data_IF_569340455092
#
_entry.id   IF_569340455092
#
_cell.length_a   1.000
_cell.length_b   1.000
_cell.length_c   1.000
_cell.angle_alpha   90.00
_cell.angle_beta   90.00
_cell.angle_gamma   90.00
#
_symmetry.space_group_name_H-M   'P 1'
#
loop_
_entity.id
_entity.type
_entity.pdbx_description
1 polymer ?
#
# COMPACT_ATOMS: atom_id res chain seq x y z
N UNK A 1 20.11 1.10 -13.86
CA UNK A 1 18.89 0.91 -14.03
C UNK A 1 18.55 1.35 -15.66
N UNK A 2 18.26 0.80 -16.44
CA UNK A 2 17.33 1.22 -17.62
C UNK A 2 15.82 1.63 -17.73
N UNK A 3 15.59 2.83 -16.99
CA UNK A 3 13.63 3.11 -17.31
C UNK A 3 13.23 2.58 -18.61
N UNK A 4 12.77 1.47 -18.64
CA UNK A 4 12.06 1.04 -20.53
C UNK A 4 11.16 2.19 -20.39
N UNK A 5 11.51 2.60 -22.02
CA UNK A 5 10.49 3.57 -22.43
C UNK A 5 9.30 3.85 -22.92
N UNK A 6 8.91 2.38 -22.34
CA UNK A 6 7.25 2.25 -22.68
C UNK A 6 6.21 2.12 -20.92
N UNK A 7 6.51 3.18 -20.61
CA UNK A 7 5.74 2.77 -18.73
C UNK A 7 4.29 2.94 -18.65
N UNK A 8 3.56 3.30 -20.27
CA UNK A 8 2.30 2.93 -20.07
C UNK A 8 1.78 1.35 -20.39
N UNK A 9 3.00 0.73 -20.83
CA UNK A 9 2.65 -0.76 -21.06
C UNK A 9 2.90 -1.54 -19.78
N UNK A 10 4.20 -1.19 -18.71
CA UNK A 10 4.29 -1.25 -17.42
C UNK A 10 2.65 -1.14 -16.70
N UNK A 11 2.08 0.11 -17.01
CA UNK A 11 0.95 0.83 -16.44
C UNK A 11 -0.08 -0.35 -16.35
N UNK A 12 -0.18 -0.81 -17.95
CA UNK A 12 -1.55 -1.95 -18.01
C UNK A 12 -1.36 -3.42 -17.24
N UNK A 13 -0.15 -3.65 -16.77
CA UNK A 13 -0.08 -4.69 -16.14
C UNK A 13 -1.29 -4.94 -15.25
N UNK A 14 -1.75 -6.32 -15.16
CA UNK A 14 -2.63 -6.43 -13.62
C UNK A 14 -1.96 -6.42 -12.42
N UNK A 15 -0.82 -6.43 -12.27
CA UNK A 15 -0.10 -6.25 -10.94
C UNK A 15 -0.52 -4.60 -10.53
N UNK A 16 -0.05 -3.75 -11.45
CA UNK A 16 0.31 -2.49 -11.59
C UNK A 16 -1.00 -1.51 -11.32
N UNK A 17 -2.11 -2.46 -12.01
CA UNK A 17 -3.51 -1.90 -11.60
C UNK A 17 -4.56 -2.32 -10.52
N UNK A 18 -3.67 -3.14 -10.01
CA UNK A 18 -4.02 -3.98 -8.72
C UNK A 18 -3.55 -3.26 -7.67
N UNK A 19 -2.11 -2.28 -7.87
CA UNK A 19 -1.44 -1.77 -6.43
C UNK A 19 -2.25 0.16 -7.05
N UNK A 20 -2.54 0.57 -7.93
CA UNK A 20 -3.57 1.46 -8.49
C UNK A 20 -4.81 1.34 -7.94
N UNK A 21 -5.54 0.10 -7.80
CA UNK A 21 -7.05 0.17 -7.25
C UNK A 21 -6.69 0.43 -5.58
N UNK A 22 -5.64 -0.16 -5.31
CA UNK A 22 -5.30 -0.03 -3.52
C UNK A 22 -4.99 1.79 -3.17
N UNK A 23 -4.64 1.98 -3.95
CA UNK A 23 -4.47 3.58 -3.84
C UNK A 23 -5.86 4.35 -3.44
N UNK A 24 -6.45 3.90 -4.98
CA UNK A 24 -8.14 4.31 -4.79
C UNK A 24 -8.59 4.11 -3.75
N UNK A 25 -8.70 2.55 -3.33
CA UNK A 25 -9.56 2.25 -2.07
C UNK A 25 -9.38 3.03 -0.81
N UNK A 26 -7.86 3.83 -0.38
CA UNK A 26 -7.53 4.79 0.22
C UNK A 26 -8.57 5.77 0.88
N UNK A 27 -9.08 6.90 -0.15
CA UNK A 27 -9.90 7.74 0.22
C UNK A 27 -11.11 7.32 0.49
N UNK A 28 -11.81 5.99 -0.24
CA UNK A 28 -12.90 5.27 0.27
C UNK A 28 -12.94 4.78 1.61
N UNK A 29 -12.14 4.17 1.67
CA UNK A 29 -11.25 4.03 3.45
C UNK A 29 -12.11 5.02 4.29
N UNK A 30 -11.29 6.11 3.63
CA UNK A 30 -11.18 7.09 4.88
C UNK A 30 -12.36 7.88 5.33
N UNK A 31 -13.28 8.04 3.96
CA UNK A 31 -14.49 8.54 4.37
C UNK A 31 -15.42 7.60 5.18
N UNK A 32 -15.43 6.26 5.03
CA UNK A 32 -15.90 5.39 5.84
C UNK A 32 -15.68 5.78 7.25
N UNK A 33 -14.52 5.64 7.38
CA UNK A 33 -13.73 5.68 8.82
C UNK A 33 -14.24 7.09 9.30
N UNK A 34 -13.84 8.27 8.84
CA UNK A 34 -14.88 9.91 9.13
C UNK A 34 -15.97 9.25 9.47
N UNK A 35 -17.12 8.56 8.62
CA UNK A 35 -18.59 8.12 9.16
C UNK A 35 -18.77 7.23 10.21
N UNK A 36 -17.55 7.18 10.79
CA UNK A 36 -17.61 5.77 12.03
C UNK A 36 -18.45 4.36 11.69
N UNK A 37 -18.13 4.24 10.02
CA UNK A 37 -18.66 2.72 9.62
C UNK A 37 -17.78 2.03 9.22
N UNK A 38 -17.25 1.36 10.44
CA UNK A 38 -16.15 0.75 11.23
C UNK A 38 -15.73 -0.58 10.36
N UNK A 39 -17.47 -1.31 10.09
CA UNK A 39 -17.51 -2.45 9.51
C UNK A 39 -17.27 -2.22 8.23
N UNK A 40 -17.60 -1.34 7.23
CA UNK A 40 -17.80 -0.89 6.10
C UNK A 40 -16.16 -0.65 6.08
N UNK A 41 -15.83 0.24 6.94
CA UNK A 41 -13.91 0.42 6.56
C UNK A 41 -12.86 -0.91 7.01
N UNK A 42 -13.77 -1.61 7.74
CA UNK A 42 -12.64 -2.95 7.89
C UNK A 42 -13.07 -3.85 6.39
N UNK A 43 -13.63 -4.01 6.07
CA UNK A 43 -14.38 -4.63 4.59
C UNK A 43 -13.57 -4.24 3.35
N UNK A 44 -13.27 -2.85 3.13
CA UNK A 44 -12.54 -2.17 2.14
C UNK A 44 -11.22 -2.84 2.38
N UNK A 45 -10.75 -2.08 3.71
CA UNK A 45 -9.07 -2.96 4.04
C UNK A 45 -8.72 -4.41 4.05
N UNK A 46 -9.70 -5.40 4.14
CA UNK A 46 -9.68 -6.95 3.75
C UNK A 46 -9.82 -6.69 2.21
N UNK A 47 -10.62 -5.77 1.38
CA UNK A 47 -10.81 -6.24 -0.05
C UNK A 47 -9.08 -5.73 -0.59
N UNK A 48 -8.51 -4.53 -0.02
CA UNK A 48 -7.50 -3.90 -0.47
C UNK A 48 -6.13 -4.79 0.47
N UNK A 49 -6.12 -5.58 1.06
CA UNK A 49 -5.08 -6.80 1.20
C UNK A 49 -5.27 -8.04 0.59
N UNK A 50 -6.47 -8.02 0.20
CA UNK A 50 -6.77 -9.43 -0.83
C UNK A 50 -6.20 -9.20 -1.99
N UNK A 51 -6.55 -8.35 -2.50
CA UNK A 51 -5.84 -7.32 -3.84
C UNK A 51 -4.49 -7.21 -4.00
N UNK A 52 -3.76 -7.46 -2.99
CA UNK A 52 -2.27 -7.74 -2.77
C UNK A 52 -2.02 -8.75 -2.69
N UNK A 53 -2.58 -9.76 -2.40
CA UNK A 53 -2.13 -10.65 -2.21
C UNK A 53 -2.34 -11.70 -3.44
N UNK A 54 -3.61 -11.33 -4.80
CA UNK A 54 -3.84 -12.15 -5.77
C UNK A 54 -2.89 -11.02 -6.94
N UNK A 55 -2.21 -9.92 -6.57
CA UNK A 55 -1.52 -9.18 -7.33
C UNK A 55 -0.17 -9.82 -7.44
N UNK A 56 0.29 -10.51 -6.60
CA UNK A 56 1.79 -10.76 -6.34
C UNK A 56 1.48 -12.17 -6.67
N UNK A 57 0.37 -12.89 -6.40
CA UNK A 57 0.65 -14.41 -7.17
C UNK A 57 0.56 -14.13 -8.68
N UNK A 58 -0.22 -13.13 -9.11
CA UNK A 58 -1.06 -13.09 -11.10
C UNK A 58 0.75 -12.96 -11.39
N UNK A 59 1.45 -11.53 -10.87
CA UNK A 59 2.93 -11.23 -10.85
C UNK A 59 3.56 -12.57 -11.05
N UNK A 60 3.82 -13.42 -9.88
CA UNK A 60 4.70 -13.92 -10.35
C UNK A 60 4.54 -15.39 -11.56
N UNK A 61 2.99 -15.70 -11.44
CA UNK A 61 3.08 -16.88 -11.94
C UNK A 61 2.62 -16.41 -13.78
N UNK A 62 2.37 -15.62 -14.03
CA UNK A 62 2.90 -14.65 -15.33
C UNK A 62 4.05 -14.14 -16.07
N UNK A 63 4.98 -13.90 -14.58
CA UNK A 63 6.33 -13.39 -15.00
C UNK A 63 6.03 -11.92 -15.46
N UNK A 64 4.98 -11.33 -15.30
CA UNK A 64 5.02 -9.74 -15.07
C UNK A 64 5.14 -8.99 -14.02
N UNK A 65 6.97 -9.42 -13.76
CA UNK A 65 7.37 -8.10 -13.11
C UNK A 65 7.98 -7.24 -13.10
N UNK A 66 7.90 -6.03 -13.25
CA UNK A 66 7.59 -4.65 -13.83
C UNK A 66 8.71 -4.06 -13.28
N UNK A 67 9.23 -2.72 -13.98
CA UNK A 67 10.27 -2.21 -12.41
C UNK A 67 9.42 -0.93 -12.11
N UNK A 68 8.40 -0.55 -12.30
CA UNK A 68 7.33 0.33 -12.15
C UNK A 68 6.29 0.26 -10.62
N UNK A 69 5.90 -1.96 -10.75
CA UNK A 69 5.50 -2.11 -9.84
C UNK A 69 6.47 -2.90 -8.74
N UNK A 70 7.51 -2.92 -9.19
CA UNK A 70 8.46 -2.99 -7.67
C UNK A 70 8.75 -1.66 -6.88
N UNK A 71 8.37 0.17 -7.45
CA UNK A 71 8.14 0.98 -7.08
C UNK A 71 7.02 1.17 -6.53
N UNK A 72 5.79 0.74 -6.97
CA UNK A 72 4.83 1.29 -6.52
C UNK A 72 3.76 0.49 -5.49
N UNK A 73 4.31 -0.97 -5.60
CA UNK A 73 3.75 -1.83 -4.55
C UNK A 73 4.19 -1.73 -3.29
N UNK A 74 5.42 -1.01 -2.82
CA UNK A 74 5.76 -0.82 -1.49
C UNK A 74 5.26 0.83 -1.21
N UNK A 75 5.02 1.60 -2.02
CA UNK A 75 4.29 3.08 -1.75
C UNK A 75 3.21 2.64 -1.94
N UNK A 76 2.28 1.82 -2.25
CA UNK A 76 0.86 1.85 -1.68
C UNK A 76 0.64 1.08 -0.63
N UNK A 77 1.31 -0.05 -0.20
CA UNK A 77 1.50 -0.73 0.84
C UNK A 77 1.83 0.34 2.04
N UNK A 78 2.77 1.17 1.76
CA UNK A 78 3.27 2.54 2.92
C UNK A 78 2.56 3.16 3.35
N UNK A 79 1.64 4.16 2.25
CA UNK A 79 0.40 4.55 1.98
C UNK A 79 -0.99 3.76 2.89
N UNK A 80 -1.22 2.73 2.44
CA UNK A 80 -1.93 1.82 3.20
C UNK A 80 -1.94 1.76 4.71
N UNK A 81 -0.70 0.92 5.15
CA UNK A 81 -0.03 0.76 6.60
C UNK A 81 0.03 2.68 7.14
N UNK A 82 0.24 3.90 6.82
CA UNK A 82 0.16 5.23 7.01
C UNK A 82 -1.39 5.24 7.66
N UNK A 83 -1.96 5.32 6.44
CA UNK A 83 -4.11 5.70 6.77
C UNK A 83 -4.24 4.86 7.91
N UNK A 84 -4.58 4.09 7.81
CA UNK A 84 -4.69 2.64 8.63
C UNK A 84 -4.00 2.84 10.56
N UNK A 85 -2.80 3.55 10.03
CA UNK A 85 -2.27 3.91 11.53
C UNK A 85 -2.93 4.94 12.20
N UNK A 86 -2.85 6.39 11.29
CA UNK A 86 -3.28 7.25 11.68
C UNK A 86 -4.86 7.74 12.05
N UNK A 87 -5.72 7.14 11.03
CA UNK A 87 -6.93 6.45 11.30
C UNK A 87 -7.52 6.15 12.65
N UNK A 88 -6.66 5.60 13.07
CA UNK A 88 -7.20 4.21 14.25
C UNK A 88 -6.41 5.24 15.43
N UNK A 89 -5.17 6.20 15.57
CA UNK A 89 -4.65 7.24 16.24
C UNK A 89 -5.71 8.16 16.49
N UNK A 90 -6.34 8.30 15.66
CA UNK A 90 -7.23 9.48 15.84
C UNK A 90 -8.22 9.47 16.42
N UNK A 91 -8.96 8.35 16.77
CA UNK A 91 -9.91 7.76 17.73
C UNK A 91 -9.07 7.11 19.04
N UNK A 92 -8.39 6.90 19.08
CA UNK A 92 -7.18 5.78 20.29
C UNK A 92 -5.86 6.48 20.31
N UNK A 93 -5.94 7.37 21.26
CA UNK A 93 -4.19 8.45 21.44
C UNK A 93 -3.33 7.54 21.62
N UNK A 94 -3.71 6.24 22.53
CA UNK A 94 -2.21 5.38 22.68
C UNK A 94 -1.70 4.67 21.62
N UNK A 95 -2.70 4.28 21.00
CA UNK A 95 -1.97 4.38 19.28
C UNK A 95 -0.82 5.23 18.64
N UNK A 96 -0.78 6.53 18.79
CA UNK A 96 0.31 6.98 18.82
C UNK A 96 1.57 6.31 18.89
N UNK A 97 1.72 5.47 20.03
CA UNK A 97 3.21 4.64 20.28
C UNK A 97 2.83 3.44 18.28
N UNK A 98 2.04 3.57 17.77
CA UNK A 98 2.66 2.41 16.60
C UNK A 98 2.61 3.51 15.20
N UNK A 99 2.25 4.83 15.69
CA UNK A 99 2.72 6.08 14.10
C UNK A 99 4.62 5.75 14.95
N UNK A 100 4.72 5.74 15.68
CA UNK A 100 6.33 6.01 16.54
C UNK A 100 6.84 5.16 16.06
N UNK A 101 6.33 3.84 16.01
CA UNK A 101 6.92 2.20 15.82
C UNK A 101 6.82 2.07 14.31
N UNK A 102 5.82 2.83 13.58
CA UNK A 102 5.78 2.87 11.81
C UNK A 102 7.08 3.57 11.45
N UNK A 103 7.02 4.72 11.63
CA UNK A 103 8.37 5.68 11.77
C UNK A 103 10.02 5.19 12.45
N UNK A 104 10.02 4.39 12.79
CA UNK A 104 11.16 3.50 13.40
C UNK A 104 11.55 2.29 12.19
N UNK A 105 10.60 1.70 12.39
CA UNK A 105 10.46 0.61 11.31
C UNK A 105 11.22 1.32 9.66
N UNK A 106 10.25 2.15 9.48
CA UNK A 106 10.87 3.02 7.79
C UNK A 106 11.72 4.00 7.97
N UNK A 107 12.36 4.32 8.77
CA UNK A 107 13.88 5.19 9.48
C UNK A 107 14.80 3.87 9.24
N UNK A 108 14.61 2.70 9.63
CA UNK A 108 15.54 1.51 9.78
C UNK A 108 15.39 0.72 8.60
N UNK A 109 14.85 0.66 7.70
CA UNK A 109 14.57 0.31 6.23
C UNK A 109 15.41 1.51 5.62
N UNK A 110 15.25 2.64 5.26
CA UNK A 110 15.56 3.21 4.18
C UNK A 110 17.43 3.58 5.16
N UNK A 111 18.08 3.21 6.44
CA UNK A 111 18.95 3.54 6.58
C UNK A 111 19.83 2.24 5.76
N UNK A 112 19.42 0.84 6.36
CA UNK A 112 19.81 -0.22 5.77
C UNK A 112 19.71 -0.09 4.24
N UNK A 113 18.70 0.22 3.24
CA UNK A 113 18.56 0.35 1.93
C UNK A 113 19.92 1.29 2.04
N UNK A 114 20.38 2.33 2.34
CA UNK A 114 21.89 3.82 1.77
C UNK A 114 23.01 2.72 2.74
N UNK A 115 23.04 1.79 3.24
CA UNK A 115 24.46 0.93 3.50
C UNK A 115 24.65 -0.12 2.42
N UNK A 116 23.71 -0.67 1.97
CA UNK A 116 23.61 -1.95 0.79
C UNK A 116 23.17 -1.85 -0.24
#
# INVERSE_FOLDING_TARGET
MKLSTDWRKEIQTIPNLLSIFRIFLLPIYLYFVLRQSFYIAGAVIVVSGLSDYLDGVIARRYNQVTDLGKVLDPFADKLTQLFLILSMAWYRPWLWLLFGLFLIKEGFMFVAGLIG
#
